data_IF_919020345686
#
_entry.id   IF_919020345686
#
_cell.length_a   1.000
_cell.length_b   1.000
_cell.length_c   1.000
_cell.angle_alpha   90.00
_cell.angle_beta   90.00
_cell.angle_gamma   90.00
#
_symmetry.space_group_name_H-M   'P 1'
#
loop_
_entity.id
_entity.type
_entity.pdbx_description
1 polymer ?
#
# COMPACT_ATOMS: atom_id res chain seq x y z
N UNK A 1 3.19 -4.05 -27.63
CA UNK A 1 4.63 -4.03 -25.90
C UNK A 1 4.20 -3.32 -25.43
N UNK A 2 3.90 -3.32 -23.74
CA UNK A 2 3.67 -2.80 -23.23
C UNK A 2 4.66 -1.70 -22.80
N UNK A 3 4.56 -0.05 -22.65
CA UNK A 3 5.53 0.79 -22.34
C UNK A 3 6.01 0.76 -21.43
N UNK A 4 7.33 0.81 -21.43
CA UNK A 4 8.67 0.43 -19.97
C UNK A 4 9.25 2.08 -19.54
N UNK A 5 8.84 2.11 -18.38
CA UNK A 5 10.27 2.85 -17.46
C UNK A 5 11.14 2.78 -17.30
N UNK A 6 12.04 2.84 -17.65
CA UNK A 6 13.65 2.52 -16.45
C UNK A 6 13.85 3.05 -15.74
N UNK A 7 13.91 2.86 -14.29
CA UNK A 7 13.88 3.29 -13.21
C UNK A 7 15.16 3.10 -12.19
N UNK A 8 15.91 4.31 -11.31
CA UNK A 8 16.85 3.64 -10.76
C UNK A 8 16.75 3.33 -9.10
N UNK A 9 17.01 2.70 -8.74
CA UNK A 9 16.29 2.06 -7.68
C UNK A 9 17.41 3.22 -6.40
N UNK A 10 16.80 4.14 -5.72
CA UNK A 10 17.16 5.17 -4.80
C UNK A 10 17.92 4.51 -3.33
N UNK A 11 16.92 3.80 -2.68
CA UNK A 11 16.61 3.03 -1.75
C UNK A 11 16.26 1.84 -1.57
N UNK A 12 16.67 1.13 -0.90
CA UNK A 12 16.19 -0.38 -0.54
C UNK A 12 16.16 -0.53 1.36
N UNK A 13 14.81 -0.88 1.84
CA UNK A 13 14.95 -0.52 3.40
C UNK A 13 13.94 -2.14 3.83
N UNK A 14 14.26 -2.88 4.79
CA UNK A 14 13.78 -3.66 5.56
C UNK A 14 12.93 -3.21 6.59
N UNK A 15 11.52 -3.11 5.99
CA UNK A 15 10.43 -2.99 7.01
C UNK A 15 10.34 -4.57 8.39
N UNK A 16 10.45 -5.58 7.54
CA UNK A 16 10.44 -6.92 8.22
C UNK A 16 11.46 -8.30 7.62
N UNK A 17 12.34 -9.17 8.30
CA UNK A 17 12.46 -10.05 7.65
C UNK A 17 11.88 -10.36 6.23
N UNK A 18 10.79 -10.52 5.93
CA UNK A 18 10.37 -11.20 4.91
C UNK A 18 9.35 -10.33 3.97
N UNK A 19 10.23 -8.69 3.83
CA UNK A 19 9.09 -7.40 3.84
C UNK A 19 10.04 -6.40 3.13
N UNK A 20 10.41 -6.16 2.30
CA UNK A 20 11.38 -4.74 1.59
C UNK A 20 10.77 -3.81 1.14
N UNK A 21 10.88 -2.81 1.81
CA UNK A 21 10.32 -1.41 0.33
C UNK A 21 11.47 -0.96 -0.58
N UNK A 22 11.57 -0.47 -1.76
CA UNK A 22 11.75 -0.10 -2.64
C UNK A 22 11.64 1.00 -3.46
N UNK A 23 12.75 2.39 -3.17
CA UNK A 23 12.13 3.60 -3.74
C UNK A 23 13.11 3.70 -4.95
N UNK A 24 11.85 3.96 -6.18
CA UNK A 24 12.09 3.88 -7.13
C UNK A 24 12.33 5.16 -7.84
N UNK A 25 13.24 6.13 -8.63
CA UNK A 25 13.00 7.41 -8.90
C UNK A 25 13.48 7.35 -10.43
N UNK A 26 13.27 7.94 -11.18
CA UNK A 26 13.88 8.82 -12.46
C UNK A 26 15.39 8.46 -12.99
N UNK A 27 15.87 8.19 -14.24
CA UNK A 27 17.05 8.05 -13.95
C UNK A 27 17.50 9.49 -14.04
N UNK A 28 17.57 10.32 -14.36
CA UNK A 28 18.05 11.46 -14.60
C UNK A 28 17.17 12.54 -13.53
N UNK A 29 18.15 13.59 -12.83
CA UNK A 29 17.63 14.12 -11.52
C UNK A 29 16.94 15.45 -12.42
N UNK A 30 15.64 15.28 -11.52
CA UNK A 30 14.79 16.47 -12.17
C UNK A 30 13.62 15.91 -12.75
N UNK A 31 13.64 14.52 -13.78
CA UNK A 31 12.38 14.34 -14.43
C UNK A 31 11.35 13.58 -13.21
N UNK A 32 10.14 13.97 -13.68
CA UNK A 32 8.91 13.91 -13.62
C UNK A 32 8.32 12.50 -13.91
N UNK A 33 8.01 11.59 -13.04
CA UNK A 33 7.51 10.25 -13.05
C UNK A 33 5.77 10.44 -13.76
N UNK A 34 5.65 10.00 -14.40
CA UNK A 34 3.75 9.92 -14.66
C UNK A 34 2.62 9.69 -13.19
N UNK A 35 1.76 10.73 -13.02
CA UNK A 35 0.74 10.61 -12.05
C UNK A 35 0.43 9.06 -11.67
N UNK A 36 -0.04 8.97 -10.59
CA UNK A 36 -0.86 7.61 -10.58
C UNK A 36 -1.81 8.25 -9.29
N UNK A 37 -2.83 7.72 -9.19
CA UNK A 37 -3.98 7.41 -8.09
C UNK A 37 -3.82 6.38 -6.90
N UNK A 38 -4.32 6.18 -5.47
CA UNK A 38 -4.19 5.35 -5.12
C UNK A 38 -5.28 4.25 -5.05
N UNK A 39 -4.16 3.08 -5.11
CA UNK A 39 -4.72 1.94 -5.12
C UNK A 39 -3.85 1.36 -6.26
N UNK A 40 -3.01 2.26 -7.20
CA UNK A 40 -2.46 1.75 -8.30
C UNK A 40 -1.43 0.56 -7.79
N UNK A 41 -0.63 0.37 -9.11
CA UNK A 41 0.22 -1.10 -8.99
C UNK A 41 1.04 -0.24 -10.30
N UNK A 42 2.37 -1.27 -9.97
CA UNK A 42 3.42 -0.61 -11.42
C UNK A 42 3.51 -2.93 -11.28
N UNK A 43 3.62 -3.06 -12.46
CA UNK A 43 4.77 -4.46 -13.31
C UNK A 43 5.99 -4.16 -13.31
N UNK A 44 6.83 -4.81 -12.49
CA UNK A 44 8.36 -4.50 -12.79
C UNK A 44 8.93 -5.80 -13.21
N UNK A 45 9.28 -5.85 -14.29
CA UNK A 45 10.37 -6.72 -14.94
C UNK A 45 11.61 -7.14 -14.40
N UNK A 46 11.70 -7.91 -14.16
CA UNK A 46 13.26 -8.77 -13.97
C UNK A 46 13.91 -9.49 -14.48
N UNK A 47 15.31 -9.37 -14.37
CA UNK A 47 16.27 -10.12 -14.85
C UNK A 47 15.97 -11.49 -15.40
N UNK A 48 15.12 -12.43 -15.08
CA UNK A 48 15.05 -13.69 -14.92
C UNK A 48 13.61 -13.78 -16.10
N UNK A 49 13.32 -12.63 -16.83
CA UNK A 49 11.76 -12.27 -17.79
C UNK A 49 10.48 -12.91 -16.77
N UNK A 50 10.58 -12.39 -15.43
CA UNK A 50 9.34 -12.86 -14.29
C UNK A 50 8.58 -11.22 -14.10
N UNK A 51 7.43 -11.02 -14.65
CA UNK A 51 7.33 -10.40 -14.27
C UNK A 51 6.08 -10.08 -12.77
N UNK A 52 6.05 -9.01 -12.12
CA UNK A 52 5.45 -8.77 -11.06
C UNK A 52 4.86 -7.63 -10.47
N UNK A 53 3.88 -7.86 -9.79
CA UNK A 53 2.57 -6.37 -10.07
C UNK A 53 2.67 -5.96 -8.07
N UNK A 54 3.60 -4.65 -7.95
CA UNK A 54 3.25 -4.39 -6.45
C UNK A 54 2.75 -2.71 -6.68
N UNK A 55 2.01 -3.22 -5.58
CA UNK A 55 1.37 -1.27 -5.25
C UNK A 55 2.11 -0.93 -5.58
N UNK A 56 1.77 0.65 -5.32
CA UNK A 56 2.39 1.89 -4.93
C UNK A 56 1.74 2.13 -3.10
N UNK A 57 2.82 2.73 -2.43
CA UNK A 57 2.09 2.60 -1.13
C UNK A 57 2.12 4.77 -1.21
N UNK A 58 3.32 5.41 -1.77
CA UNK A 58 3.92 6.86 -1.59
C UNK A 58 2.66 7.64 -1.86
N UNK A 59 2.58 8.35 -1.55
CA UNK A 59 1.34 9.63 -1.56
C UNK A 59 1.59 9.96 -3.13
N UNK A 60 0.23 9.90 -3.81
CA UNK A 60 0.32 10.18 -5.26
C UNK A 60 0.42 11.23 -5.56
N UNK A 61 0.35 12.46 -5.30
CA UNK A 61 1.05 13.35 -5.18
C UNK A 61 2.31 14.06 -5.15
N UNK A 62 3.26 12.52 -5.17
CA UNK A 62 4.63 12.63 -5.07
C UNK A 62 4.86 12.12 -6.82
N UNK A 63 5.55 13.17 -7.82
CA UNK A 63 5.82 12.84 -8.86
C UNK A 63 7.25 12.47 -8.92
N UNK A 64 8.11 12.69 -8.07
CA UNK A 64 9.14 12.42 -7.97
C UNK A 64 10.20 10.95 -7.36
N UNK A 65 9.20 10.07 -7.22
CA UNK A 65 9.48 8.73 -7.15
C UNK A 65 8.31 7.88 -6.84
N UNK A 66 8.20 6.60 -6.89
CA UNK A 66 7.51 5.55 -6.82
C UNK A 66 7.97 4.64 -5.32
N UNK A 67 7.19 4.66 -4.76
CA UNK A 67 7.17 3.69 -3.70
C UNK A 67 6.74 1.98 -3.90
N UNK A 68 7.03 1.13 -3.88
CA UNK A 68 6.84 0.09 -3.93
C UNK A 68 6.91 -1.26 -2.10
N UNK A 69 6.65 -2.12 -1.96
CA UNK A 69 6.69 -2.75 -0.99
C UNK A 69 6.39 -4.68 -1.54
N UNK A 70 7.70 -5.47 -0.97
CA UNK A 70 7.59 -6.84 -1.73
C UNK A 70 8.06 -7.49 -0.61
N UNK A 71 7.07 -8.30 -0.05
CA UNK A 71 6.81 -9.56 0.44
C UNK A 71 7.71 -10.96 -0.19
N UNK A 72 8.44 -11.39 0.98
CA UNK A 72 9.11 -12.44 0.26
C UNK A 72 7.86 -13.87 0.20
N UNK A 73 7.69 -14.47 -0.50
CA UNK A 73 7.02 -15.84 -0.62
C UNK A 73 7.46 -16.99 -1.02
N UNK A 74 7.62 -17.99 -0.15
CA UNK A 74 8.52 -19.38 0.42
C UNK A 74 7.37 -20.00 0.85
N UNK A 75 7.02 -21.64 -0.11
CA UNK A 75 7.61 -21.45 -1.26
C UNK A 75 6.81 -20.43 -2.83
N UNK A 76 7.14 -20.26 -3.31
CA UNK A 76 6.88 -19.04 -4.79
C UNK A 76 7.34 -19.08 -5.89
N UNK A 77 7.15 -18.55 -6.83
CA UNK A 77 6.86 -18.75 -7.90
C UNK A 77 8.50 -17.69 -8.61
N UNK A 78 9.84 -17.78 -7.36
CA UNK A 78 10.78 -16.95 -7.53
C UNK A 78 10.63 -15.65 -7.53
N UNK A 79 9.90 -14.70 -8.24
CA UNK A 79 10.17 -13.21 -8.69
C UNK A 79 10.38 -12.56 -7.20
N UNK A 80 9.77 -12.48 -6.18
CA UNK A 80 9.67 -11.62 -4.98
C UNK A 80 11.14 -12.49 -3.95
N UNK A 81 11.51 -13.14 -4.40
CA UNK A 81 13.04 -13.94 -3.87
C UNK A 81 14.10 -13.41 -4.71
N UNK A 82 13.53 -13.27 -5.97
CA UNK A 82 14.25 -12.35 -7.34
C UNK A 82 14.76 -10.70 -6.81
N UNK A 83 13.52 -10.15 -6.10
CA UNK A 83 13.83 -8.78 -5.72
C UNK A 83 14.57 -8.53 -4.75
N UNK A 84 14.75 -9.78 -3.77
CA UNK A 84 15.29 -9.65 -2.42
C UNK A 84 16.79 -9.93 -2.84
N UNK A 85 17.37 -10.22 -3.60
CA UNK A 85 18.23 -11.31 -4.17
C UNK A 85 19.15 -10.55 -5.05
N UNK A 86 18.73 -9.75 -6.37
CA UNK A 86 19.42 -9.39 -7.16
C UNK A 86 18.88 -7.88 -7.33
N UNK A 87 18.20 -7.43 -6.74
CA UNK A 87 17.92 -5.54 -7.17
C UNK A 87 18.80 -5.47 -5.81
N UNK A 88 19.34 -4.12 -5.77
CA UNK A 88 19.73 -3.12 -4.98
C UNK A 88 20.15 -1.87 -5.32
N UNK A 89 20.53 -0.80 -4.16
CA UNK A 89 20.31 0.69 -4.14
C UNK A 89 21.96 0.61 -5.44
N UNK A 90 20.91 1.35 -6.33
CA UNK A 90 21.92 2.04 -7.56
C UNK A 90 21.50 1.25 -8.98
N UNK A 91 20.68 0.25 -8.88
CA UNK A 91 19.84 0.11 -9.98
C UNK A 91 18.88 0.42 -10.70
N UNK A 92 19.25 -0.37 -12.22
CA UNK A 92 18.41 0.24 -12.71
C UNK A 92 17.61 -0.78 -13.26
N UNK A 93 16.17 -0.52 -12.86
CA UNK A 93 14.83 -1.45 -13.17
C UNK A 93 14.02 -0.47 -14.47
N UNK A 94 13.19 -2.33 -15.06
CA UNK A 94 12.31 -1.79 -16.10
C UNK A 94 10.64 -1.91 -14.89
N UNK A 95 10.16 -0.94 -15.40
CA UNK A 95 8.60 -1.04 -14.56
C UNK A 95 7.55 -0.40 -15.59
N UNK A 96 6.29 -1.04 -15.92
CA UNK A 96 4.97 -0.54 -16.23
C UNK A 96 4.84 1.43 -15.91
N UNK A 97 4.19 1.62 -17.10
CA UNK A 97 3.64 3.05 -16.30
C UNK A 97 2.76 2.20 -15.22
N UNK A 98 1.88 3.13 -13.84
CA UNK A 98 1.09 2.80 -13.37
C UNK A 98 -0.41 2.59 -13.59
N UNK A 99 -0.58 1.49 -12.82
CA UNK A 99 -2.40 0.76 -13.32
C UNK A 99 -3.34 1.17 -12.47
N UNK A 100 -4.26 1.32 -12.22
CA UNK A 100 -5.04 1.33 -11.00
C UNK A 100 -6.43 0.00 -11.51
N UNK A 101 -6.45 -0.46 -10.80
CA UNK A 101 -7.27 -1.63 -11.06
C UNK A 101 -8.05 -1.83 -9.47
N UNK A 102 -7.98 -1.22 -8.65
CA UNK A 102 -8.37 -1.16 -7.18
C UNK A 102 -8.41 0.35 -7.10
N UNK A 103 -9.34 1.52 -7.44
CA UNK A 103 -9.41 2.90 -7.27
C UNK A 103 -10.25 3.19 -5.75
N UNK A 104 -9.77 4.21 -5.16
CA UNK A 104 -10.44 4.63 -3.88
C UNK A 104 -11.88 5.23 -4.54
N UNK A 105 -13.01 4.78 -3.72
CA UNK A 105 -13.99 5.26 -4.17
C UNK A 105 -14.42 6.68 -3.30
N UNK A 106 -15.04 7.27 -4.81
CA UNK A 106 -14.57 8.95 -4.99
C UNK A 106 -16.30 9.71 -3.92
N UNK A 107 -16.84 9.14 -3.50
CA UNK A 107 -18.19 9.37 -2.83
C UNK A 107 -17.46 9.94 -1.83
N UNK A 108 -18.79 11.12 -0.82
CA UNK A 108 -18.59 11.54 0.05
C UNK A 108 -18.57 11.11 1.48
N UNK A 109 -19.20 9.67 1.69
CA UNK A 109 -19.34 9.44 2.90
C UNK A 109 -17.94 8.82 3.37
N UNK A 110 -18.01 8.79 4.94
CA UNK A 110 -16.19 8.23 5.36
C UNK A 110 -16.03 6.79 5.02
N UNK A 111 -14.87 6.75 4.33
CA UNK A 111 -14.30 5.05 4.42
C UNK A 111 -14.12 4.03 5.88
N UNK A 112 -14.21 3.30 5.32
CA UNK A 112 -13.53 2.20 6.21
C UNK A 112 -12.80 1.29 5.26
N UNK A 113 -11.35 1.42 5.91
CA UNK A 113 -9.97 0.80 5.28
C UNK A 113 -9.49 -0.33 5.78
N UNK A 114 -9.61 -1.25 5.40
CA UNK A 114 -9.08 -2.86 5.98
C UNK A 114 -7.86 -3.17 5.15
N UNK A 115 -7.07 -3.66 5.94
CA UNK A 115 -5.70 -4.13 5.45
C UNK A 115 -5.21 -5.01 6.35
N UNK A 116 -4.60 -6.08 5.40
CA UNK A 116 -4.13 -7.52 6.49
C UNK A 116 -2.93 -8.03 5.78
N UNK A 117 -1.87 -7.59 6.45
CA UNK A 117 -0.18 -7.97 6.06
C UNK A 117 0.22 -6.80 5.10
N UNK A 118 0.92 -7.57 3.94
CA UNK A 118 1.32 -6.78 2.47
C UNK A 118 0.27 -6.19 2.03
N UNK A 119 -0.91 -6.17 2.27
CA UNK A 119 -2.32 -5.87 1.61
C UNK A 119 -2.37 -4.20 2.31
N UNK A 120 -1.67 -4.04 3.13
CA UNK A 120 -1.30 -2.51 4.00
C UNK A 120 -1.10 -1.73 2.54
N UNK A 121 -0.15 -1.82 1.55
CA UNK A 121 0.47 -1.22 0.70
C UNK A 121 -0.40 -0.05 0.08
N UNK A 122 -1.99 -0.38 -0.77
CA UNK A 122 -2.89 0.17 -1.55
C UNK A 122 -3.20 0.62 -0.80
N UNK A 123 -3.94 0.63 0.82
CA UNK A 123 -4.71 0.50 1.75
C UNK A 123 -3.87 2.15 2.22
N UNK A 124 -2.37 2.01 2.69
CA UNK A 124 -1.62 3.41 2.90
C UNK A 124 -1.97 4.47 1.61
N UNK A 125 -1.64 4.28 1.16
CA UNK A 125 -1.95 5.22 -0.66
C UNK A 125 -3.25 5.97 -0.52
N UNK A 126 -4.17 4.82 0.00
CA UNK A 126 -5.55 5.25 -0.10
C UNK A 126 -6.23 6.41 1.57
N UNK A 127 -5.39 5.86 2.53
CA UNK A 127 -5.30 6.73 3.74
C UNK A 127 -4.74 8.02 3.31
N UNK A 128 -3.39 8.10 2.56
CA UNK A 128 -2.63 9.50 2.73
C UNK A 128 -3.77 10.49 1.76
N UNK A 129 -4.30 9.93 0.32
CA UNK A 129 -5.21 10.47 -0.49
C UNK A 129 -6.28 11.02 0.47
N UNK A 130 -6.95 10.42 1.24
CA UNK A 130 -8.06 10.96 2.21
C UNK A 130 -7.86 11.97 2.92
N UNK A 131 -6.45 11.58 3.70
CA UNK A 131 -6.06 12.69 4.50
C UNK A 131 -5.90 13.83 4.08
N UNK A 132 -5.18 13.82 3.21
CA UNK A 132 -4.40 15.10 2.11
C UNK A 132 -6.07 15.86 1.34
N UNK A 133 -6.77 14.95 1.30
CA UNK A 133 -8.35 15.48 1.09
C UNK A 133 -9.22 16.45 2.07
N UNK A 134 -8.86 15.98 3.08
CA UNK A 134 -9.74 16.21 4.27
C UNK A 134 -11.44 15.35 4.40
N UNK A 135 -10.89 14.26 3.76
CA UNK A 135 -12.38 12.99 4.15
C UNK A 135 -12.04 12.57 5.10
N UNK A 136 -13.13 12.27 5.87
CA UNK A 136 -13.06 11.51 6.68
C UNK A 136 -12.75 9.69 6.71
N UNK A 137 -12.31 9.06 7.55
CA UNK A 137 -11.92 7.90 7.13
C UNK A 137 -11.38 6.69 8.39
N UNK A 138 -11.46 5.62 8.48
CA UNK A 138 -10.82 4.86 9.43
C UNK A 138 -9.93 3.77 8.76
N UNK A 139 -9.21 3.52 9.85
CA UNK A 139 -8.11 2.22 8.99
C UNK A 139 -8.74 1.27 10.34
N UNK A 140 -8.34 -0.65 9.84
CA UNK A 140 -7.62 -1.33 10.54
C UNK A 140 -7.20 -2.01 10.13
N UNK A 141 -5.90 -2.32 10.86
CA UNK A 141 -4.36 -2.85 10.07
C UNK A 141 -4.06 -4.15 11.10
N UNK A 142 -4.83 -5.82 10.06
CA UNK A 142 -4.59 -6.93 10.85
C UNK A 142 -2.84 -7.04 10.39
N UNK A 143 -2.48 -8.03 11.53
CA UNK A 143 -1.21 -8.39 11.12
C UNK A 143 -1.20 -9.72 11.88
N UNK A 144 -0.30 -10.37 11.66
CA UNK A 144 0.01 -12.18 12.67
C UNK A 144 -0.02 -11.58 14.33
N UNK A 145 1.42 -11.18 14.03
CA UNK A 145 2.28 -10.70 14.92
C UNK A 145 2.58 -9.08 15.02
N UNK A 146 3.56 -8.42 15.90
CA UNK A 146 4.52 -6.82 15.92
C UNK A 146 5.09 -7.05 14.97
N UNK A 147 5.92 -8.20 14.85
CA UNK A 147 7.38 -7.83 14.01
C UNK A 147 6.83 -8.48 12.29
N UNK A 148 5.90 -8.94 12.39
CA UNK A 148 5.30 -8.66 10.91
C UNK A 148 4.31 -7.56 10.39
N UNK A 149 4.45 -6.40 10.87
CA UNK A 149 3.69 -4.85 11.34
C UNK A 149 4.24 -4.26 10.39
N UNK A 150 4.69 -4.51 8.83
CA UNK A 150 5.43 -4.11 8.19
C UNK A 150 5.27 -2.29 8.37
N UNK A 151 4.36 -1.38 8.05
CA UNK A 151 3.63 -0.51 7.92
C UNK A 151 3.04 0.23 9.54
N UNK A 152 3.49 -0.35 10.27
CA UNK A 152 3.38 0.21 11.74
C UNK A 152 3.45 1.47 12.35
N UNK A 153 4.53 1.34 11.76
CA UNK A 153 4.80 3.24 11.54
C UNK A 153 4.37 4.03 11.13
N UNK A 154 3.92 3.83 9.68
CA UNK A 154 2.87 5.06 8.56
C UNK A 154 1.69 4.90 9.64
N UNK A 155 0.82 3.44 10.15
CA UNK A 155 0.18 3.94 10.66
C UNK A 155 -0.19 4.24 11.74
N UNK A 156 0.61 4.31 13.06
CA UNK A 156 0.95 4.99 14.12
C UNK A 156 0.87 6.87 13.79
N UNK A 157 1.60 7.06 12.61
CA UNK A 157 1.75 8.42 12.20
C UNK A 157 -0.10 8.94 11.75
N UNK A 158 -0.38 8.66 10.88
CA UNK A 158 -1.84 8.61 10.67
C UNK A 158 -2.43 8.61 11.85
N UNK A 159 -2.44 8.01 13.12
CA UNK A 159 -3.64 7.44 14.65
C UNK A 159 -2.76 9.34 14.90
N UNK A 160 -1.29 9.52 14.88
CA UNK A 160 -1.00 11.08 15.51
C UNK A 160 -1.68 12.26 15.19
N UNK A 161 -1.81 11.97 13.58
CA UNK A 161 -2.47 12.97 13.07
C UNK A 161 -3.39 13.42 13.15
N UNK A 162 -4.31 12.38 14.23
CA UNK A 162 -5.74 12.09 14.44
C UNK A 162 -6.89 11.55 13.87
N UNK A 163 -6.12 10.36 12.75
CA UNK A 163 -7.05 9.67 12.12
C UNK A 163 -7.34 8.60 13.26
N UNK A 164 -8.83 7.62 12.79
CA UNK A 164 -9.06 6.35 13.28
C UNK A 164 -8.40 5.44 13.17
N UNK A 165 -7.27 5.01 13.39
CA UNK A 165 -6.50 3.58 13.54
C UNK A 165 -6.89 2.41 14.30
N UNK A 166 -6.74 2.02 14.06
CA UNK A 166 -6.96 -0.18 15.15
C UNK A 166 -5.84 -0.72 14.40
N UNK A 167 -4.88 -1.38 15.19
CA UNK A 167 -3.94 -2.23 14.66
C UNK A 167 -4.55 -2.82 15.82
N UNK A 168 -4.49 -4.86 14.76
CA UNK A 168 -4.63 -5.84 15.36
C UNK A 168 -3.65 -7.13 14.90
N UNK A 169 -2.98 -8.02 15.97
CA UNK A 169 -2.43 -8.89 15.68
C UNK A 169 -3.50 -9.92 16.47
N UNK A 170 -2.87 -11.40 15.55
CA UNK A 170 -3.72 -12.72 15.59
C UNK A 170 -3.03 -12.79 17.24
N UNK A 171 -4.45 -13.61 17.38
CA UNK A 171 -4.18 -13.78 18.96
C UNK A 171 -4.14 -12.85 20.03
N UNK A 172 -4.08 -11.34 19.58
CA UNK A 172 -4.42 -10.35 20.33
C UNK A 172 -5.61 -10.16 21.23
N UNK A 173 -5.61 -8.86 21.76
CA UNK A 173 -7.38 -8.38 22.70
C UNK A 173 -8.21 -8.57 21.47
N UNK A 174 -9.05 -9.68 21.67
CA UNK A 174 -10.29 -9.51 20.91
C UNK A 174 -11.44 -8.44 21.56
N UNK A 175 -11.04 -7.63 22.57
CA UNK A 175 -11.91 -6.45 22.74
C UNK A 175 -11.71 -5.47 21.93
N UNK A 176 -10.45 -5.25 21.28
CA UNK A 176 -9.47 -4.42 20.70
C UNK A 176 -10.17 -4.58 19.48
N UNK A 177 -10.41 -5.71 18.42
CA UNK A 177 -11.43 -6.14 17.91
C UNK A 177 -12.27 -6.20 17.23
N UNK A 178 -13.38 -4.38 17.85
CA UNK A 178 -14.47 -4.43 18.17
C UNK A 178 -14.16 -2.81 16.81
N UNK A 179 -13.98 -3.86 15.54
CA UNK A 179 -13.86 -2.89 14.32
C UNK A 179 -14.85 -1.95 13.85
N UNK A 180 -16.15 -2.14 14.50
CA UNK A 180 -17.07 -0.71 14.03
C UNK A 180 -17.07 0.21 15.07
N UNK A 181 -17.12 1.47 14.35
CA UNK A 181 -16.75 2.84 15.76
C UNK A 181 -18.69 2.21 15.81
N UNK A 182 -18.80 2.51 17.07
CA UNK A 182 -20.58 2.45 17.77
C UNK A 182 -21.17 3.49 16.57
N UNK A 183 -22.07 2.89 15.54
CA UNK A 183 -23.14 3.57 15.13
C UNK A 183 -23.76 4.55 15.64
N UNK A 184 -23.78 5.84 16.56
CA UNK A 184 -24.89 6.19 16.99
C UNK A 184 -26.09 6.37 16.37
N UNK A 185 -26.91 5.46 16.65
CA UNK A 185 -28.25 5.29 15.99
C UNK A 185 -28.93 6.52 16.01
N UNK A 186 -28.96 6.55 14.95
CA UNK A 186 -30.33 7.42 13.98
C UNK A 186 -30.56 6.54 12.67
N UNK A 187 -31.05 5.56 13.35
CA UNK A 187 -31.88 4.56 12.21
C UNK A 187 -32.78 5.50 11.56
N UNK A 188 -32.60 6.03 10.67
CA UNK A 188 -33.23 6.00 9.35
C UNK A 188 -33.88 5.35 8.81
N UNK A 189 -34.35 4.05 8.42
CA UNK A 189 -34.43 3.31 7.55
C UNK A 189 -34.28 3.96 6.33
N UNK A 190 -33.31 2.83 5.08
CA UNK A 190 -33.51 3.13 3.86
C UNK A 190 -32.39 2.12 3.55
N UNK A 191 -31.93 1.78 2.16
CA UNK A 191 -31.37 0.76 2.17
C UNK A 191 -29.55 0.57 2.08
N UNK A 192 -29.11 -0.65 2.53
CA UNK A 192 -27.81 -1.12 2.61
C UNK A 192 -27.08 -0.42 1.45
N UNK A 193 -26.20 -0.15 1.34
CA UNK A 193 -24.54 -0.11 0.53
C UNK A 193 -23.43 0.06 1.31
N UNK A 194 -23.37 -0.79 2.28
CA UNK A 194 -21.65 -0.80 2.58
C UNK A 194 -20.70 -1.07 1.92
N UNK A 195 -19.64 -0.31 0.99
CA UNK A 195 -18.54 -0.85 0.26
C UNK A 195 -17.49 -1.25 0.86
N UNK A 196 -17.67 -2.51 1.81
CA UNK A 196 -16.29 -2.94 2.00
C UNK A 196 -15.44 -3.51 1.27
N UNK A 197 -14.11 -1.91 0.82
CA UNK A 197 -13.43 -2.50 -0.29
C UNK A 197 -12.06 -3.58 -0.05
N UNK A 198 -13.06 -4.91 -0.40
CA UNK A 198 -11.92 -5.73 0.08
C UNK A 198 -11.07 -6.28 -1.13
N UNK A 199 -9.66 -6.17 -1.19
CA UNK A 199 -8.73 -6.66 -2.29
C UNK A 199 -9.13 -8.32 -2.46
N UNK A 200 -9.22 -8.90 -3.83
CA UNK A 200 -9.13 -9.93 -3.52
C UNK A 200 -7.92 -10.86 -4.49
#
# INVERSE_FOLDING_TARGET
MTETLTLRVRAVAELTPRIRTFELVPRQRGDVLPGFTAGSHVTVFLPSGLERQYSLHNDPAETHRYCIAVQREEPGRGGSAEMFRAVHVGDEIAVSRPRNHFPLHDGAEPALLIAGGIGATPILAMARSLGAAGRAFSVVYLTRDRDSAAFAADFAALAAAGHAVIVHHDGGDAARASILPATSARHRTMPTSTAAVRKA
#
